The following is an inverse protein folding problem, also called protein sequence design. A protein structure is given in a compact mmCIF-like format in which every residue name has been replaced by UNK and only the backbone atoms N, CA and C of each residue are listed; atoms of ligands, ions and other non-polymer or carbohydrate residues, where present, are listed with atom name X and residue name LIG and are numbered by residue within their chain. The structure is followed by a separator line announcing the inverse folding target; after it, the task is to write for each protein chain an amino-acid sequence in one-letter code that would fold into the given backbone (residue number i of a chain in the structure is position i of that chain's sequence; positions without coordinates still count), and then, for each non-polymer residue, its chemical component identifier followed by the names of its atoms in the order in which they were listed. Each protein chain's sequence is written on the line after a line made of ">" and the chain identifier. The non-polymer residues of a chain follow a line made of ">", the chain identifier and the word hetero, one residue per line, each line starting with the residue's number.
data_IF_099456179221
#
_entry.id   IF_099456179221
#
_cell.length_a   1.000
_cell.length_b   1.000
_cell.length_c   1.000
_cell.angle_alpha   90.00
_cell.angle_beta   90.00
_cell.angle_gamma   90.00
#
_symmetry.space_group_name_H-M   'P 1'
#
loop_
_entity.id
_entity.type
_entity.pdbx_description
1 polymer ?
#
# COMPACT_ATOMS: atom_id res chain seq x y z
N UNK A 1 99.56 39.09 -1.08
CA UNK A 1 99.09 37.40 -0.56
C UNK A 1 99.03 37.47 0.60
N UNK A 2 97.63 37.27 1.03
CA UNK A 2 97.42 37.32 2.81
C UNK A 2 96.27 37.92 3.32
N UNK A 3 95.00 38.04 2.50
CA UNK A 3 93.92 38.64 3.30
C UNK A 3 92.14 37.63 2.90
N UNK A 4 93.07 36.56 1.87
CA UNK A 4 91.28 36.00 1.16
C UNK A 4 90.93 34.59 1.91
N UNK A 5 91.72 34.00 3.17
CA UNK A 5 91.66 32.80 3.72
C UNK A 5 91.03 32.56 4.89
N UNK A 6 90.08 33.88 5.38
CA UNK A 6 89.53 33.65 6.60
C UNK A 6 88.22 33.53 6.48
N UNK A 7 87.32 34.04 5.34
CA UNK A 7 86.03 34.02 4.94
C UNK A 7 85.99 32.61 4.89
N UNK A 8 86.32 31.75 4.33
CA UNK A 8 85.71 30.55 4.13
C UNK A 8 85.52 29.42 5.78
N UNK A 9 86.21 29.45 6.38
CA UNK A 9 86.23 28.84 7.31
C UNK A 9 85.09 29.20 8.69
N UNK A 10 84.37 30.27 8.31
CA UNK A 10 83.20 30.29 8.99
C UNK A 10 81.75 30.09 7.99
N UNK A 11 82.00 30.06 7.16
CA UNK A 11 81.19 29.31 6.17
C UNK A 11 80.84 28.06 6.23
N UNK A 12 82.01 26.81 6.60
CA UNK A 12 81.76 26.15 6.82
C UNK A 12 80.80 25.24 7.68
N UNK A 13 81.12 26.35 9.07
CA UNK A 13 80.58 26.14 10.31
C UNK A 13 78.84 26.62 10.51
N UNK A 14 78.46 27.80 9.08
CA UNK A 14 77.08 27.95 8.96
C UNK A 14 76.41 26.58 8.25
N UNK A 15 76.89 26.17 7.08
CA UNK A 15 76.48 25.57 6.13
C UNK A 15 76.14 24.29 6.93
N UNK A 16 76.59 23.77 8.31
CA UNK A 16 75.91 22.44 8.92
C UNK A 16 75.30 22.62 9.63
N UNK A 17 74.96 23.89 10.24
CA UNK A 17 73.60 24.49 11.31
C UNK A 17 71.92 24.57 10.43
N UNK A 18 72.57 24.69 8.90
CA UNK A 18 70.99 25.24 7.98
C UNK A 18 70.72 23.92 7.84
N UNK A 19 71.06 22.90 7.71
CA UNK A 19 70.87 20.97 7.78
C UNK A 19 69.93 20.64 8.66
N UNK A 20 70.17 21.16 9.92
CA UNK A 20 69.70 20.25 11.06
C UNK A 20 68.44 21.37 11.77
N UNK A 21 67.67 22.20 10.74
CA UNK A 21 66.15 23.14 11.40
C UNK A 21 65.02 22.58 10.13
N UNK A 22 64.36 21.90 10.84
CA UNK A 22 63.22 20.89 10.23
C UNK A 22 62.92 19.42 9.82
N UNK A 23 64.10 18.65 10.50
CA UNK A 23 63.19 17.43 10.98
C UNK A 23 62.71 17.80 12.10
N UNK A 24 61.12 18.25 12.71
CA UNK A 24 60.54 18.38 13.17
C UNK A 24 59.87 16.74 13.70
N UNK A 25 59.92 16.33 14.34
CA UNK A 25 59.48 14.47 14.16
C UNK A 25 58.15 15.02 14.84
N UNK A 26 57.63 15.89 15.82
CA UNK A 26 56.35 16.25 15.72
C UNK A 26 55.71 16.15 14.65
N UNK A 27 55.74 17.44 13.40
CA UNK A 27 55.18 17.43 12.60
C UNK A 27 55.02 15.94 11.78
N UNK A 28 55.87 15.02 11.78
CA UNK A 28 55.42 13.50 11.10
C UNK A 28 54.65 13.14 12.01
N UNK A 29 54.92 12.91 13.07
CA UNK A 29 53.59 12.15 14.47
C UNK A 29 52.61 12.64 14.34
N UNK A 30 52.17 14.00 13.47
CA UNK A 30 50.90 14.78 13.44
C UNK A 30 50.38 14.24 12.44
N UNK A 31 51.60 14.41 11.49
CA UNK A 31 51.00 13.95 9.36
C UNK A 31 50.45 12.08 9.73
N UNK A 32 51.10 11.68 10.67
CA UNK A 32 50.71 10.57 11.03
C UNK A 32 49.41 9.76 11.61
N UNK A 33 49.11 11.17 12.60
CA UNK A 33 48.30 11.10 13.36
C UNK A 33 47.04 11.22 11.82
N UNK A 34 47.18 12.30 11.83
CA UNK A 34 46.19 13.04 10.56
C UNK A 34 45.49 11.98 9.87
N UNK A 35 46.78 11.48 9.14
CA UNK A 35 46.16 10.50 7.91
C UNK A 35 45.65 8.85 8.83
N UNK A 36 46.37 8.28 9.91
CA UNK A 36 45.05 7.52 10.42
C UNK A 36 43.92 8.10 11.21
N UNK A 37 43.73 9.33 11.15
CA UNK A 37 42.58 9.89 11.62
C UNK A 37 41.69 9.57 10.26
N UNK A 38 42.00 10.37 9.22
CA UNK A 38 41.24 10.43 7.64
C UNK A 38 41.35 8.68 7.12
N UNK A 39 42.36 8.17 7.81
CA UNK A 39 41.70 6.89 6.93
C UNK A 39 40.06 6.22 8.05
N UNK A 40 40.86 6.18 9.50
CA UNK A 40 39.44 5.86 10.40
C UNK A 40 37.99 6.69 10.39
N UNK A 41 38.23 8.07 9.87
CA UNK A 41 37.04 8.69 9.43
C UNK A 41 36.41 7.86 8.28
N UNK A 42 37.55 7.73 6.94
CA UNK A 42 36.52 7.27 6.01
C UNK A 42 35.95 5.71 5.92
N UNK A 43 36.95 5.02 7.18
CA UNK A 43 36.03 3.49 6.78
C UNK A 43 34.71 3.93 7.81
N UNK A 44 34.59 4.83 8.99
CA UNK A 44 33.04 4.99 9.62
C UNK A 44 32.15 5.81 8.45
N UNK A 45 32.37 6.70 7.61
CA UNK A 45 31.64 7.02 6.35
C UNK A 45 31.16 5.71 5.61
N UNK A 46 31.91 4.46 4.97
CA UNK A 46 31.60 3.51 4.37
C UNK A 46 31.02 2.61 5.14
N UNK A 47 31.26 2.67 6.57
CA UNK A 47 30.26 1.70 7.02
C UNK A 47 28.83 2.24 7.37
N UNK A 48 28.68 3.44 7.61
CA UNK A 48 27.73 4.42 7.61
C UNK A 48 26.58 4.70 6.38
N UNK A 49 27.41 4.35 5.32
CA UNK A 49 26.60 4.37 3.69
C UNK A 49 26.25 2.78 4.06
N UNK A 50 27.04 1.67 4.03
CA UNK A 50 26.69 0.12 4.27
C UNK A 50 25.59 0.46 4.70
N UNK A 51 25.25 0.71 6.01
CA UNK A 51 24.01 0.41 6.92
C UNK A 51 22.83 1.51 6.58
N UNK A 52 23.26 2.38 5.67
CA UNK A 52 22.36 3.61 5.60
C UNK A 52 20.83 2.67 4.17
N UNK A 53 21.96 1.66 2.87
CA UNK A 53 21.63 0.95 2.10
C UNK A 53 21.24 -0.16 2.66
N UNK A 54 21.39 -0.89 3.20
CA UNK A 54 20.67 -2.21 4.20
C UNK A 54 19.44 -1.53 5.00
N UNK A 55 19.08 -0.50 5.48
CA UNK A 55 18.07 -0.04 6.14
C UNK A 55 16.97 0.42 5.02
N UNK A 56 17.55 1.22 3.80
CA UNK A 56 16.52 1.24 3.16
C UNK A 56 16.13 0.37 1.92
N UNK A 57 16.60 -0.98 1.96
CA UNK A 57 16.39 -1.93 1.30
C UNK A 57 15.18 -2.83 2.69
N UNK A 58 15.68 -2.66 3.80
CA UNK A 58 14.58 -3.49 5.19
C UNK A 58 13.32 -2.23 5.25
N UNK A 59 13.57 -0.97 5.00
CA UNK A 59 12.66 -0.27 4.28
C UNK A 59 11.72 -0.47 3.43
N UNK A 60 12.04 -0.80 2.55
CA UNK A 60 11.30 -0.97 1.10
C UNK A 60 10.89 -2.30 1.20
N UNK A 61 11.34 -2.88 1.81
CA UNK A 61 10.62 -4.56 1.79
C UNK A 61 9.59 -4.90 3.15
N UNK A 62 9.70 -3.69 3.96
CA UNK A 62 8.61 -3.59 4.86
C UNK A 62 7.58 -2.72 4.67
N UNK A 63 7.60 -1.94 3.79
CA UNK A 63 6.42 -1.26 2.70
C UNK A 63 5.68 -2.37 2.00
N UNK A 64 6.43 -3.45 1.43
CA UNK A 64 5.48 -4.11 0.26
C UNK A 64 4.99 -5.05 1.15
N UNK A 65 5.74 -5.49 2.16
CA UNK A 65 4.69 -6.91 3.12
C UNK A 65 3.41 -5.65 3.73
N UNK A 66 3.93 -4.26 3.92
CA UNK A 66 2.31 -3.78 5.05
C UNK A 66 1.74 -3.52 3.64
N UNK A 67 1.92 -3.15 2.70
CA UNK A 67 1.26 -3.34 1.33
C UNK A 67 0.57 -4.45 1.20
N UNK A 68 0.94 -5.77 0.94
CA UNK A 68 0.59 -6.80 1.14
C UNK A 68 -1.04 -7.44 1.61
N UNK A 69 -0.20 -6.43 3.29
CA UNK A 69 -1.20 -7.23 4.22
C UNK A 69 -1.79 -6.66 4.03
N UNK A 70 -2.30 -4.92 3.97
CA UNK A 70 -3.07 -4.05 3.62
C UNK A 70 -4.29 -5.18 2.38
N UNK A 71 -3.63 -5.45 1.03
CA UNK A 71 -5.01 -6.33 0.27
C UNK A 71 -5.53 -6.97 0.66
N UNK A 72 -4.39 -7.99 1.42
CA UNK A 72 -5.25 -9.41 2.35
C UNK A 72 -6.16 -8.81 3.11
N UNK A 73 -6.01 -7.89 4.17
CA UNK A 73 -7.45 -7.70 4.78
C UNK A 73 -8.65 -7.03 4.24
N UNK A 74 -8.21 -5.98 2.70
CA UNK A 74 -9.42 -5.99 2.55
C UNK A 74 -9.83 -7.04 1.46
N UNK A 75 -9.11 -7.89 0.87
CA UNK A 75 -10.06 -9.17 0.17
C UNK A 75 -10.66 -10.33 1.10
N UNK A 76 -9.79 -10.41 2.62
CA UNK A 76 -10.75 -10.88 4.09
C UNK A 76 -12.24 -9.95 4.35
N UNK A 77 -12.43 -9.11 4.04
CA UNK A 77 -13.47 -8.35 4.69
C UNK A 77 -12.86 -7.21 5.38
N UNK A 78 -11.51 -7.65 6.62
CA UNK A 78 -11.78 -6.66 7.74
C UNK A 78 -11.62 -5.80 7.83
N UNK A 79 -11.29 -4.61 6.52
CA UNK A 79 -10.94 -2.94 6.29
C UNK A 79 -12.67 -2.65 5.59
N UNK A 80 -12.91 -1.69 6.00
CA UNK A 80 -14.39 -1.15 5.98
C UNK A 80 -14.33 -0.45 4.71
N UNK A 81 -14.84 -0.58 4.04
CA UNK A 81 -14.57 0.23 2.32
C UNK A 81 -15.37 1.66 2.08
N UNK A 82 -15.57 2.41 1.29
CA UNK A 82 -16.43 3.42 1.28
C UNK A 82 -16.10 3.93 0.06
N UNK A 83 -17.63 4.06 -0.71
CA UNK A 83 -17.69 5.14 -2.04
C UNK A 83 -18.97 5.25 -2.40
N UNK A 84 -19.26 5.91 -3.73
CA UNK A 84 -20.42 5.97 -3.75
C UNK A 84 -21.42 4.53 -5.01
N UNK A 85 -22.09 4.31 -5.01
CA UNK A 85 -22.97 2.97 -5.26
C UNK A 85 -24.33 3.65 -4.89
N UNK A 86 -25.22 2.23 -5.24
CA UNK A 86 -26.85 1.55 -5.26
C UNK A 86 -26.84 0.85 -4.37
N UNK A 87 -28.13 0.79 -3.57
CA UNK A 87 -28.41 0.17 -2.60
C UNK A 87 -29.82 -0.12 -2.99
N UNK A 88 -30.27 -1.72 -3.19
CA UNK A 88 -31.56 -2.43 -3.46
C UNK A 88 -32.16 -3.03 -2.67
N UNK A 89 -33.14 -2.56 -2.18
CA UNK A 89 -34.46 -3.05 -1.15
C UNK A 89 -35.40 -3.90 -1.93
N UNK A 90 -36.00 -5.36 -1.47
CA UNK A 90 -36.54 -5.78 -1.80
C UNK A 90 -37.30 -5.97 -0.59
N UNK A 91 -38.60 -5.72 -0.35
CA UNK A 91 -39.42 -5.30 1.06
C UNK A 91 -40.16 -6.95 0.64
N UNK A 92 -40.22 -7.97 -0.06
CA UNK A 92 -41.22 -9.00 -0.15
C UNK A 92 -40.30 -10.45 -0.42
N UNK A 93 -40.44 -11.91 -0.49
CA UNK A 93 -39.80 -13.01 -0.40
C UNK A 93 -39.49 -12.50 -2.38
N UNK A 94 -38.13 -13.11 -2.75
CA UNK A 94 -38.03 -13.27 -3.64
C UNK A 94 -37.18 -14.12 -3.97
N UNK A 95 -37.66 -14.91 -5.39
CA UNK A 95 -36.38 -16.30 -5.59
C UNK A 95 -35.05 -16.26 -5.44
N UNK A 96 -34.66 -17.29 -4.59
CA UNK A 96 -33.20 -17.32 -4.52
C UNK A 96 -32.25 -16.52 -5.74
N UNK A 97 -32.83 -17.43 -6.80
CA UNK A 97 -32.37 -17.08 -7.83
C UNK A 97 -32.02 -16.08 -8.93
N UNK A 98 -32.63 -15.46 -8.69
CA UNK A 98 -32.93 -13.71 -8.59
C UNK A 98 -31.51 -12.57 -8.24
N UNK A 99 -31.42 -13.61 -6.77
CA UNK A 99 -30.22 -12.61 -6.08
C UNK A 99 -28.75 -13.25 -6.67
N UNK A 100 -28.55 -14.45 -7.23
CA UNK A 100 -27.19 -15.12 -8.17
C UNK A 100 -27.30 -13.97 -9.40
N UNK A 101 -28.33 -13.64 -9.81
CA UNK A 101 -28.40 -13.20 -11.11
C UNK A 101 -27.66 -12.01 -11.07
N UNK A 102 -28.76 -10.71 -9.87
CA UNK A 102 -28.09 -9.53 -9.25
C UNK A 102 -26.70 -9.59 -9.32
N UNK A 103 -25.81 -10.49 -8.44
CA UNK A 103 -24.45 -10.27 -7.91
C UNK A 103 -24.20 -10.47 -9.17
N UNK A 104 -24.14 -11.83 -9.70
CA UNK A 104 -23.62 -11.14 -11.16
C UNK A 104 -23.35 -10.21 -12.35
N UNK A 105 -24.51 -9.98 -12.70
CA UNK A 105 -25.09 -8.24 -13.20
C UNK A 105 -24.35 -7.50 -12.78
N UNK A 106 -23.95 -7.09 -10.73
CA UNK A 106 -23.37 -6.26 -10.10
C UNK A 106 -21.58 -6.20 -10.63
N UNK A 107 -21.84 -7.49 -10.35
CA UNK A 107 -19.93 -7.93 -10.55
C UNK A 107 -19.54 -7.63 -12.15
N UNK A 108 -20.30 -8.10 -12.90
CA UNK A 108 -19.98 -7.74 -14.70
C UNK A 108 -20.00 -6.24 -14.65
N UNK A 109 -20.95 -5.64 -14.11
CA UNK A 109 -20.83 -4.28 -14.36
C UNK A 109 -19.61 -3.19 -13.66
N UNK A 110 -18.85 -4.26 -12.99
CA UNK A 110 -17.68 -3.88 -12.09
C UNK A 110 -17.78 -3.37 -10.90
N UNK A 111 -18.97 -3.65 -9.78
CA UNK A 111 -18.88 -3.56 -8.81
C UNK A 111 -17.21 -3.41 -7.69
N UNK A 112 -17.23 -2.95 -7.03
CA UNK A 112 -15.85 -2.79 -6.26
C UNK A 112 -16.13 -4.12 -4.99
N UNK A 113 -17.21 -3.64 -4.40
CA UNK A 113 -18.20 -4.51 -3.36
C UNK A 113 -19.20 -4.58 -3.27
N UNK A 114 -19.91 -5.63 -2.68
CA UNK A 114 -21.03 -6.04 -2.30
C UNK A 114 -21.14 -6.59 -1.14
N UNK A 115 -22.38 -5.96 -0.68
CA UNK A 115 -23.22 -6.48 0.46
C UNK A 115 -24.97 -7.20 0.39
N UNK A 116 -24.93 -7.79 1.28
CA UNK A 116 -26.29 -8.58 1.26
C UNK A 116 -26.50 -8.20 3.18
N UNK A 117 -27.80 -7.80 3.37
CA UNK A 117 -27.63 -6.59 4.68
C UNK A 117 -26.70 -6.49 5.63
N UNK A 118 -26.01 -5.62 5.10
CA UNK A 118 -24.56 -5.19 5.83
C UNK A 118 -23.65 -6.06 5.89
N UNK A 119 -23.61 -7.19 5.64
CA UNK A 119 -22.36 -8.39 5.39
C UNK A 119 -21.82 -8.30 4.00
N UNK A 120 -20.87 -7.99 3.68
CA UNK A 120 -20.21 -8.07 2.89
C UNK A 120 -19.67 -9.16 2.10
N UNK A 121 -19.84 -9.58 1.17
CA UNK A 121 -18.86 -10.37 -0.02
C UNK A 121 -17.95 -10.53 -0.22
N UNK A 122 -17.20 -11.99 0.00
CA UNK A 122 -15.78 -11.91 0.44
C UNK A 122 -15.17 -12.93 -0.42
N UNK A 123 -14.37 -13.59 -0.88
CA UNK A 123 -13.80 -14.86 -1.93
C UNK A 123 -13.63 -15.68 -0.61
N UNK A 124 -13.31 -15.50 0.39
CA UNK A 124 -12.50 -16.40 1.56
C UNK A 124 -13.31 -17.44 2.38
N UNK A 125 -14.12 -15.66 3.13
CA UNK A 125 -15.31 -16.46 4.19
C UNK A 125 -16.69 -16.35 4.12
N UNK A 126 -17.35 -14.95 3.37
CA UNK A 126 -18.83 -14.94 3.46
C UNK A 126 -19.00 -15.06 1.73
N UNK A 127 -19.19 -16.00 1.43
CA UNK A 127 -19.24 -16.42 -0.13
C UNK A 127 -21.18 -16.28 0.06
N UNK A 128 -21.37 -16.00 -1.20
CA UNK A 128 -22.89 -16.22 -1.63
C UNK A 128 -23.77 -17.50 -1.96
N UNK A 129 -24.25 -18.09 -0.80
CA UNK A 129 -25.37 -19.42 -1.42
C UNK A 129 -26.66 -19.02 -0.84
N UNK A 130 -27.22 -20.33 -2.02
CA UNK A 130 -28.41 -20.86 -1.76
C UNK A 130 -29.05 -22.05 -1.47
N UNK A 131 -29.44 -21.99 0.00
CA UNK A 131 -29.23 -23.14 0.74
C UNK A 131 -30.67 -23.75 0.66
N UNK A 132 -32.10 -22.82 0.84
CA UNK A 132 -33.11 -22.68 0.78
C UNK A 132 -34.20 -21.97 -0.07
N UNK A 133 -35.08 -22.07 -0.92
CA UNK A 133 -36.05 -21.13 -1.40
C UNK A 133 -36.11 -19.86 -0.64
N UNK A 134 -36.30 -18.79 -1.22
CA UNK A 134 -36.63 -17.55 -0.51
C UNK A 134 -35.78 -17.24 0.32
N UNK A 135 -34.81 -17.98 0.63
CA UNK A 135 -33.81 -17.42 1.83
C UNK A 135 -32.11 -17.09 1.15
N UNK A 136 -31.51 -16.41 1.81
CA UNK A 136 -30.08 -16.07 1.30
C UNK A 136 -29.25 -16.47 2.25
N UNK A 137 -27.88 -16.93 1.65
CA UNK A 137 -27.23 -17.70 2.89
C UNK A 137 -26.22 -17.15 2.32
N UNK A 138 -25.15 -16.22 3.36
CA UNK A 138 -23.53 -15.36 3.41
C UNK A 138 -22.78 -15.63 4.60
N UNK A 139 -22.07 -16.26 3.90
CA UNK A 139 -20.90 -17.70 5.50
C UNK A 139 -22.06 -18.32 6.62
N UNK A 140 -22.14 -18.11 7.08
CA UNK A 140 -22.60 -18.95 8.55
C UNK A 140 -24.18 -18.31 8.75
N UNK A 141 -24.58 -17.33 8.43
CA UNK A 141 -25.59 -16.20 8.51
C UNK A 141 -27.03 -16.81 7.04
N UNK A 142 -28.15 -16.76 7.92
CA UNK A 142 -29.28 -16.64 6.95
C UNK A 142 -30.26 -15.91 6.81
N UNK A 143 -30.27 -15.23 5.69
CA UNK A 143 -31.13 -13.74 5.70
C UNK A 143 -32.68 -13.99 5.14
N UNK A 144 -33.56 -13.68 5.74
CA UNK A 144 -34.98 -13.36 4.61
C UNK A 144 -35.46 -12.02 4.78
N UNK A 145 -36.58 -11.97 4.23
CA UNK A 145 -36.64 -10.54 3.42
C UNK A 145 -37.21 -10.08 4.96
N UNK A 146 -37.12 -8.52 4.89
CA UNK A 146 -36.91 -7.53 3.76
C UNK A 146 -34.89 -7.88 3.36
N UNK A 147 -34.98 -7.84 1.84
CA UNK A 147 -33.60 -7.36 1.76
C UNK A 147 -32.88 -6.79 1.24
N UNK A 148 -31.60 -6.10 1.76
CA UNK A 148 -30.95 -4.60 1.19
C UNK A 148 -29.35 -5.55 0.46
N UNK A 149 -29.57 -5.54 -0.94
CA UNK A 149 -28.53 -5.11 -1.45
C UNK A 149 -27.50 -4.16 -1.45
N UNK A 150 -26.25 -4.00 -1.62
CA UNK A 150 -25.75 -2.39 -1.38
C UNK A 150 -24.61 -3.21 -2.09
N UNK A 151 -23.76 -2.15 -3.34
CA UNK A 151 -22.66 -2.06 -3.64
C UNK A 151 -22.19 -1.01 -4.06
N UNK A 152 -20.54 -0.94 -4.29
CA UNK A 152 -19.84 0.02 -4.48
C UNK A 152 -19.35 0.33 -5.27
N UNK A 153 -19.30 1.35 -6.56
CA UNK A 153 -19.00 1.46 -7.95
C UNK A 153 -19.16 3.00 -8.53
N UNK A 154 -19.10 3.27 -9.78
CA UNK A 154 -19.86 4.39 -10.20
C UNK A 154 -21.27 3.97 -10.70
N UNK A 155 -22.17 4.61 -9.85
CA UNK A 155 -23.80 4.97 -9.35
C UNK A 155 -24.63 5.08 -10.91
N UNK A 156 -23.98 5.47 -11.52
CA UNK A 156 -24.59 5.65 -13.14
C UNK A 156 -24.31 4.43 -14.07
N UNK A 157 -22.99 3.88 -14.27
CA UNK A 157 -22.75 2.49 -14.45
C UNK A 157 -23.73 1.49 -13.71
N UNK A 158 -23.87 1.56 -12.50
CA UNK A 158 -24.27 0.21 -11.67
C UNK A 158 -25.72 0.36 -12.40
N UNK A 159 -26.34 1.47 -12.05
CA UNK A 159 -27.72 1.43 -12.35
C UNK A 159 -27.99 1.12 -14.18
N UNK A 160 -27.32 1.79 -14.81
CA UNK A 160 -27.06 1.92 -16.25
C UNK A 160 -27.33 0.01 -16.54
N UNK A 161 -26.11 0.05 -16.10
CA UNK A 161 -26.50 -1.83 -16.52
C UNK A 161 -27.31 -2.64 -15.90
N UNK A 162 -28.50 -2.26 -14.67
CA UNK A 162 -29.72 -2.96 -14.19
C UNK A 162 -30.83 -2.70 -14.95
N UNK A 163 -30.66 -1.65 -15.44
CA UNK A 163 -32.16 -0.57 -15.73
C UNK A 163 -31.97 -0.66 -17.23
N UNK A 164 -31.11 -1.70 -17.81
CA UNK A 164 -31.21 -1.83 -19.61
C UNK A 164 -31.59 -2.73 -20.09
N UNK A 165 -32.65 -2.35 -21.02
CA UNK A 165 -33.64 -2.88 -21.66
C UNK A 165 -33.29 -4.12 -21.84
N UNK A 166 -34.54 -5.34 -20.99
CA UNK A 166 -33.83 -6.45 -21.44
C UNK A 166 -32.89 -7.11 -19.95
N UNK A 167 -32.50 -5.79 -19.71
CA UNK A 167 -31.49 -6.23 -18.18
C UNK A 167 -32.30 -6.94 -17.22
N UNK A 168 -31.47 -6.74 -15.31
CA UNK A 168 -32.08 -7.47 -14.50
C UNK A 168 -33.19 -6.57 -14.02
N UNK A 169 -33.55 -5.88 -13.99
CA UNK A 169 -34.82 -5.12 -13.51
C UNK A 169 -35.81 -5.45 -14.12
N UNK A 170 -36.14 -5.23 -15.99
CA UNK A 170 -37.01 -5.56 -16.80
C UNK A 170 -37.68 -6.96 -16.50
N UNK A 171 -36.29 -8.24 -16.74
CA UNK A 171 -36.55 -9.28 -16.95
C UNK A 171 -37.21 -10.05 -14.57
N UNK A 172 -36.93 -9.09 -14.15
CA UNK A 172 -37.52 -9.37 -12.45
C UNK A 172 -38.74 -8.86 -12.98
N UNK A 173 -39.04 -7.70 -12.99
CA UNK A 173 -40.43 -6.92 -13.07
C UNK A 173 -41.86 -7.87 -13.77
N UNK A 174 -40.98 -8.23 -15.14
CA UNK A 174 -41.78 -8.95 -16.12
C UNK A 174 -42.59 -9.82 -15.33
N UNK A 175 -41.61 -10.97 -14.74
CA UNK A 175 -41.90 -12.35 -14.25
C UNK A 175 -42.09 -12.54 -13.00
N UNK A 176 -41.88 -11.46 -12.04
CA UNK A 176 -42.67 -11.24 -10.68
C UNK A 176 -43.22 -9.94 -10.17
N UNK A 177 -43.96 -9.54 -10.81
CA UNK A 177 -44.65 -8.47 -10.74
C UNK A 177 -45.08 -8.02 -8.81
N UNK A 178 -45.59 -9.00 -7.83
CA UNK A 178 -45.72 -9.00 -7.05
C UNK A 178 -44.59 -8.11 -6.28
N UNK A 179 -43.19 -7.98 -6.78
CA UNK A 179 -41.93 -8.16 -5.68
C UNK A 179 -41.90 -6.43 -5.86
N UNK A 180 -41.79 -5.76 -4.43
CA UNK A 180 -41.58 -4.34 -3.99
C UNK A 180 -40.16 -4.02 -3.91
N UNK A 181 -39.49 -3.61 -5.27
CA UNK A 181 -38.22 -3.01 -5.27
C UNK A 181 -37.75 -1.38 -5.23
N UNK A 182 -36.95 -1.05 -4.46
CA UNK A 182 -36.80 -0.03 -4.24
C UNK A 182 -35.07 0.01 -4.92
N UNK A 183 -35.21 1.13 -5.49
CA UNK A 183 -33.25 1.36 -6.40
C UNK A 183 -33.02 2.78 -5.95
N UNK A 184 -31.78 3.10 -4.83
CA UNK A 184 -31.42 4.21 -4.39
C UNK A 184 -30.14 4.65 -4.82
N UNK A 185 -29.75 5.09 -6.08
CA UNK A 185 -28.23 5.84 -5.72
C UNK A 185 -27.90 6.50 -4.93
N UNK A 186 -26.53 6.22 -4.38
CA UNK A 186 -25.83 7.21 -3.22
C UNK A 186 -23.98 7.46 -2.94
N UNK A 187 -24.31 8.62 -3.19
CA UNK A 187 -22.88 9.47 -3.24
C UNK A 187 -21.85 8.43 -2.01
N UNK A 188 -22.42 8.12 -1.13
CA UNK A 188 -21.24 7.62 -0.35
C UNK A 188 -21.99 6.23 0.56
N UNK A 189 -21.85 5.07 0.21
CA UNK A 189 -21.61 3.97 1.23
C UNK A 189 -20.53 3.28 1.63
N UNK A 190 -20.46 3.07 3.20
CA UNK A 190 -20.02 2.29 4.08
C UNK A 190 -20.46 0.44 4.27
N UNK A 191 -19.04 0.18 3.57
CA UNK A 191 -19.36 -1.85 3.83
C UNK A 191 -18.47 -1.86 4.68
N UNK A 192 -18.52 -2.48 5.42
CA UNK A 192 -18.13 -2.96 6.74
C UNK A 192 -18.00 -4.75 6.24
#
# INVERSE_FOLDING_TARGET
>A
MGFLVVAQFESFRAVKTVVSREKNPSAFRDIQILKKTTDNLRNEIRLIEKKEQELLTVTSSLQALESQKLQYELLAGEISVTGPGIVMTFSNLVPSFWFTDLINELTTAGAEAVAVNGLRLTSEENGFRVVLPYTLTVGDNVFYAPFTIEAISDKEALYGALMQSGGYIDRLTENERQIKLQLIKKDSIVLE
#
